data_IF_848218783077
#
_entry.id   IF_848218783077
#
_cell.length_a   1.000
_cell.length_b   1.000
_cell.length_c   1.000
_cell.angle_alpha   90.00
_cell.angle_beta   90.00
_cell.angle_gamma   90.00
#
_symmetry.space_group_name_H-M   'P 1'
#
loop_
_entity.id
_entity.type
_entity.pdbx_description
1 polymer ?
#
# COMPACT_ATOMS: atom_id res chain seq x y z
N UNK A 1 24.29 13.75 -6.60
CA UNK A 1 23.10 13.30 -5.08
C UNK A 1 23.52 11.78 -5.00
N UNK A 2 23.55 11.67 -4.00
CA UNK A 2 23.75 10.02 -3.96
C UNK A 2 22.29 9.57 -3.33
N UNK A 3 22.30 7.92 -3.78
CA UNK A 3 20.73 7.49 -3.66
C UNK A 3 20.26 7.80 -1.93
N UNK A 4 20.91 7.66 -0.92
CA UNK A 4 20.33 7.88 0.28
C UNK A 4 19.47 9.22 0.11
N UNK A 5 20.55 10.96 -0.30
CA UNK A 5 19.92 12.06 0.02
C UNK A 5 18.47 11.67 -1.49
N UNK A 6 19.16 10.79 -2.54
CA UNK A 6 17.65 11.22 -3.40
C UNK A 6 16.21 10.53 -2.89
N UNK A 7 16.46 9.22 -2.22
CA UNK A 7 15.45 8.50 -1.07
C UNK A 7 14.77 9.52 -0.44
N UNK A 8 16.06 10.06 0.59
CA UNK A 8 14.73 10.90 1.51
C UNK A 8 14.06 12.20 0.86
N UNK A 9 14.95 12.73 -0.10
CA UNK A 9 14.00 13.85 -1.27
C UNK A 9 12.34 13.05 -1.31
N UNK A 10 12.69 12.11 -1.46
CA UNK A 10 11.28 11.50 -2.28
C UNK A 10 10.62 10.85 -1.22
N UNK A 11 10.72 10.63 0.16
CA UNK A 11 10.44 10.68 1.23
C UNK A 11 9.39 11.60 1.95
N UNK A 12 10.30 12.70 1.32
CA UNK A 12 9.87 14.14 1.73
C UNK A 12 8.63 14.59 1.29
N UNK A 13 8.62 14.52 -0.21
CA UNK A 13 7.68 14.79 -1.03
C UNK A 13 6.52 13.49 -1.18
N UNK A 14 6.72 12.50 -0.85
CA UNK A 14 5.63 11.44 -0.32
C UNK A 14 4.98 11.86 1.05
N UNK A 15 5.85 12.42 2.38
CA UNK A 15 5.00 12.90 3.44
C UNK A 15 4.69 14.04 3.12
N UNK A 16 4.77 15.14 2.10
CA UNK A 16 4.27 16.19 1.71
C UNK A 16 2.45 15.72 1.26
N UNK A 17 2.63 14.68 0.93
CA UNK A 17 0.89 14.53 0.22
C UNK A 17 0.14 13.45 1.62
N UNK A 18 0.22 13.69 2.89
CA UNK A 18 -0.30 13.14 3.76
C UNK A 18 -1.25 14.42 3.92
N UNK A 19 -2.70 14.09 4.49
CA UNK A 19 -3.80 14.72 4.52
C UNK A 19 -3.82 15.45 5.92
N UNK A 20 -3.54 17.27 5.83
CA UNK A 20 -3.02 17.97 7.24
C UNK A 20 -4.64 17.33 7.77
N UNK A 21 -4.54 16.05 8.81
CA UNK A 21 -5.45 15.48 9.69
C UNK A 21 -5.85 16.73 10.66
N UNK A 22 -4.80 17.66 11.30
CA UNK A 22 -4.73 18.70 12.02
C UNK A 22 -5.63 19.99 11.75
N UNK A 23 -5.80 19.70 10.32
CA UNK A 23 -6.31 21.32 10.21
C UNK A 23 -7.79 20.75 9.42
N UNK A 24 -8.41 19.89 8.41
CA UNK A 24 -9.34 19.02 8.06
C UNK A 24 -10.11 18.34 8.60
N UNK A 25 -9.77 17.59 9.41
CA UNK A 25 -10.50 16.94 10.42
C UNK A 25 -11.52 15.73 9.74
N UNK A 26 -12.52 15.61 10.17
CA UNK A 26 -13.27 14.00 9.35
C UNK A 26 -13.52 13.97 7.73
N UNK A 27 -13.42 15.17 7.59
CA UNK A 27 -13.61 15.88 5.76
C UNK A 27 -11.85 15.99 5.26
N UNK A 28 -10.76 14.96 5.69
CA UNK A 28 -9.80 14.69 4.75
C UNK A 28 -10.26 12.92 4.64
N UNK A 29 -10.95 12.30 4.79
CA UNK A 29 -11.73 10.96 4.11
C UNK A 29 -12.47 11.89 2.79
N UNK A 30 -11.06 11.08 1.99
CA UNK A 30 -12.13 11.18 0.44
C UNK A 30 -13.39 10.06 0.23
N UNK A 31 -14.49 10.67 -0.09
CA UNK A 31 -15.57 9.49 -0.15
C UNK A 31 -15.52 8.68 -0.94
N UNK A 32 -14.58 8.60 -1.81
CA UNK A 32 -14.63 7.26 -3.38
C UNK A 32 -13.44 6.98 -3.61
N UNK A 33 -13.21 6.03 -4.01
CA UNK A 33 -11.63 5.43 -4.32
C UNK A 33 -11.53 6.01 -5.88
N UNK A 34 -11.66 7.25 -6.52
CA UNK A 34 -11.73 7.91 -7.88
C UNK A 34 -10.06 7.70 -7.82
N UNK A 35 -9.21 8.19 -7.09
CA UNK A 35 -7.90 8.17 -7.55
C UNK A 35 -7.03 7.17 -7.50
N UNK A 36 -6.94 6.61 -6.57
CA UNK A 36 -6.64 4.98 -6.41
C UNK A 36 -6.85 4.34 -7.88
N UNK A 37 -8.12 4.26 -8.46
CA UNK A 37 -8.70 3.88 -9.39
C UNK A 37 -7.87 4.30 -11.01
N UNK A 38 -8.18 5.82 -10.27
CA UNK A 38 -7.28 6.89 -12.08
C UNK A 38 -5.82 6.38 -11.92
N UNK A 39 -4.96 6.25 -10.57
CA UNK A 39 -3.40 5.93 -10.73
C UNK A 39 -3.10 4.40 -11.37
N UNK A 40 -4.31 3.65 -10.71
CA UNK A 40 -3.89 2.21 -11.13
C UNK A 40 -4.26 1.84 -12.47
N UNK A 41 -4.89 2.68 -12.80
CA UNK A 41 -5.69 2.66 -14.37
C UNK A 41 -4.16 2.64 -15.43
N UNK A 42 -3.80 4.27 -15.09
CA UNK A 42 -2.68 4.81 -15.87
C UNK A 42 -1.39 3.91 -15.44
N UNK A 43 -1.11 2.67 -14.63
CA UNK A 43 -0.10 2.15 -13.85
C UNK A 43 -0.87 0.78 -15.11
N UNK A 44 -1.52 0.51 -15.92
CA UNK A 44 -2.05 -0.71 -16.23
C UNK A 44 -3.01 -1.63 -15.54
N UNK A 45 -3.82 -1.34 -14.53
CA UNK A 45 -3.88 -1.81 -13.72
C UNK A 45 -3.25 -3.37 -12.89
N UNK A 46 -2.28 -2.66 -12.28
CA UNK A 46 -1.33 -3.88 -12.10
C UNK A 46 -2.19 -4.68 -10.50
N UNK A 47 -2.78 -4.19 -10.02
CA UNK A 47 -3.48 -5.01 -9.09
C UNK A 47 -4.81 -6.07 -9.33
N UNK A 48 -4.59 -6.50 -10.56
CA UNK A 48 -5.59 -7.24 -11.15
C UNK A 48 -4.43 -8.64 -11.82
N UNK A 49 -2.91 -8.14 -11.52
CA UNK A 49 -2.55 -9.42 -12.16
C UNK A 49 -1.36 -10.10 -11.28
N UNK A 50 -2.31 -10.13 -10.09
CA UNK A 50 -1.86 -11.30 -8.72
C UNK A 50 -3.20 -11.28 -8.01
N UNK A 51 -3.46 -12.86 -7.47
CA UNK A 51 -4.30 -13.16 -6.60
C UNK A 51 -4.11 -12.39 -5.27
N UNK A 52 -5.00 -11.82 -4.16
CA UNK A 52 -4.82 -11.75 -3.33
C UNK A 52 -5.57 -11.50 -2.09
N UNK A 53 -5.44 -11.47 -0.73
CA UNK A 53 -6.17 -12.04 0.19
C UNK A 53 -5.94 -10.60 1.04
N UNK A 54 -6.95 -9.90 1.49
CA UNK A 54 -7.66 -8.67 2.11
C UNK A 54 -7.82 -8.74 3.15
N UNK A 55 -6.93 -8.02 4.12
CA UNK A 55 -7.12 -8.62 5.73
C UNK A 55 -7.78 -7.15 6.67
N UNK A 56 -8.69 -7.02 7.10
CA UNK A 56 -9.41 -5.87 7.48
C UNK A 56 -9.44 -6.14 9.05
N UNK A 57 -10.27 -5.07 9.72
CA UNK A 57 -10.60 -5.27 11.65
C UNK A 57 -9.92 -3.99 11.94
N UNK A 58 -10.15 -4.18 13.28
CA UNK A 58 -9.45 -3.03 14.29
C UNK A 58 -8.47 -3.13 14.65
N UNK A 59 -7.96 -4.60 15.34
CA UNK A 59 -6.21 -5.29 16.05
C UNK A 59 -6.42 -6.20 15.34
N UNK A 60 -4.78 -6.44 15.17
CA UNK A 60 -4.30 -7.35 14.36
C UNK A 60 -4.50 -7.97 13.74
N UNK A 61 -4.57 -6.80 12.57
CA UNK A 61 -4.27 -6.81 10.95
C UNK A 61 -2.91 -7.04 11.02
N UNK A 62 -1.79 -6.53 11.15
CA UNK A 62 -0.82 -6.50 11.11
C UNK A 62 -0.19 -8.00 11.09
N UNK A 63 -0.57 -8.68 12.70
CA UNK A 63 -0.21 -9.89 12.48
C UNK A 63 -0.84 -10.45 11.95
N UNK A 64 -2.01 -10.65 11.22
CA UNK A 64 -2.76 -11.96 10.76
C UNK A 64 -2.30 -11.83 9.20
N UNK A 65 -1.60 -10.84 8.78
CA UNK A 65 -1.00 -10.94 7.45
C UNK A 65 0.36 -11.01 7.54
N UNK A 66 1.57 -10.70 8.50
CA UNK A 66 2.65 -10.81 8.40
C UNK A 66 2.68 -12.99 8.58
N UNK A 67 1.77 -13.28 9.70
CA UNK A 67 1.06 -15.20 9.99
C UNK A 67 1.10 -15.59 8.55
N UNK A 68 -0.08 -14.98 7.78
CA UNK A 68 -0.53 -15.67 6.45
C UNK A 68 0.73 -15.81 5.52
N UNK A 69 1.38 -14.62 5.49
CA UNK A 69 2.50 -14.59 4.93
C UNK A 69 3.85 -15.32 4.73
N UNK A 70 3.86 -15.77 6.45
CA UNK A 70 5.13 -16.63 6.50
C UNK A 70 4.66 -17.83 6.10
N UNK A 71 3.39 -17.99 6.62
CA UNK A 71 3.05 -19.71 6.21
C UNK A 71 3.18 -20.01 4.75
N UNK A 72 2.46 -18.70 4.16
CA UNK A 72 2.68 -19.29 1.82
C UNK A 72 3.81 -18.94 1.88
N UNK A 73 5.07 -18.55 2.22
CA UNK A 73 6.19 -18.99 1.88
C UNK A 73 7.04 -20.49 2.54
N UNK A 74 6.13 -20.52 3.38
CA UNK A 74 6.75 -21.80 3.81
C UNK A 74 6.10 -22.83 2.90
N UNK A 75 5.18 -22.83 2.48
CA UNK A 75 4.55 -23.19 1.49
C UNK A 75 4.92 -23.32 0.23
N UNK A 76 6.01 -22.41 -0.17
CA UNK A 76 6.92 -22.18 -1.45
C UNK A 76 6.14 -21.18 -2.53
N UNK A 77 5.62 -20.12 -2.29
CA UNK A 77 4.60 -19.36 -2.64
C UNK A 77 5.53 -18.03 -2.55
N UNK A 78 5.60 -17.23 -4.17
CA UNK A 78 6.44 -16.02 -3.70
C UNK A 78 5.45 -15.19 -3.15
N UNK A 79 5.41 -14.69 -1.95
CA UNK A 79 4.34 -13.83 -1.53
C UNK A 79 4.84 -12.04 -1.44
N UNK A 80 3.39 -11.20 -2.11
CA UNK A 80 3.83 -10.19 -1.63
C UNK A 80 2.91 -9.39 -0.09
N UNK A 81 3.90 -8.79 0.35
CA UNK A 81 3.51 -8.28 1.50
C UNK A 81 3.22 -6.68 2.05
N UNK A 82 1.98 -5.98 2.14
CA UNK A 82 0.92 -4.87 2.37
C UNK A 82 0.91 -4.59 3.53
N UNK A 83 1.68 -3.59 4.37
CA UNK A 83 1.28 -3.51 5.58
C UNK A 83 1.38 -1.60 5.99
N UNK A 84 0.58 -1.66 6.92
CA UNK A 84 0.21 0.01 7.62
C UNK A 84 0.17 0.04 9.18
N UNK A 85 0.69 1.09 9.71
CA UNK A 85 1.26 1.66 9.23
C UNK A 85 3.30 1.23 9.21
N UNK A 86 4.32 2.06 9.17
CA UNK A 86 5.38 1.64 9.38
C UNK A 86 5.92 2.15 11.09
N UNK A 87 7.47 1.66 11.24
CA UNK A 87 7.60 1.82 12.63
C UNK A 87 8.95 2.58 12.43
N UNK A 88 10.15 2.38 11.34
CA UNK A 88 11.34 3.35 11.38
C UNK A 88 11.51 3.61 9.52
N UNK A 89 11.03 2.35 8.90
CA UNK A 89 11.62 2.55 7.25
C UNK A 89 10.55 2.31 6.88
N UNK A 90 9.98 3.64 5.60
CA UNK A 90 8.56 3.45 4.99
C UNK A 90 8.81 2.07 4.15
N UNK A 91 10.19 1.59 3.59
CA UNK A 91 9.76 0.20 2.94
C UNK A 91 9.00 -0.90 3.86
N UNK A 92 9.05 -1.19 4.82
CA UNK A 92 8.39 -2.20 5.82
C UNK A 92 6.98 -2.15 5.32
N UNK A 93 6.42 -1.28 4.90
CA UNK A 93 5.16 -1.06 3.87
C UNK A 93 4.80 -2.23 3.35
N UNK A 94 6.15 -2.39 2.23
CA UNK A 94 6.25 -3.28 1.01
C UNK A 94 7.49 -4.37 1.14
N UNK A 95 6.89 -5.90 1.04
CA UNK A 95 7.74 -7.11 0.92
C UNK A 95 7.71 -7.88 -0.22
N UNK A 96 8.57 -8.45 -0.75
CA UNK A 96 8.24 -10.21 -1.18
C UNK A 96 9.28 -10.64 -0.50
N UNK A 97 8.64 -11.80 -0.28
CA UNK A 97 9.83 -12.70 0.47
C UNK A 97 10.27 -11.83 1.54
N UNK A 98 9.20 -11.81 2.78
CA UNK A 98 9.87 -11.16 3.34
C UNK A 98 11.28 -9.57 3.19
N UNK A 99 11.79 -9.22 2.37
CA UNK A 99 12.99 -8.44 1.78
C UNK A 99 11.80 -7.14 1.38
N UNK A 100 12.33 -6.22 1.85
CA UNK A 100 11.82 -4.76 1.55
C UNK A 100 12.26 -4.25 0.10
N UNK A 101 11.23 -3.65 -0.78
CA UNK A 101 11.09 -3.16 -1.30
C UNK A 101 12.78 -2.04 -1.58
N UNK A 102 13.70 -1.87 -2.75
CA UNK A 102 14.61 -1.56 -2.91
C UNK A 102 13.90 0.17 -2.89
N UNK A 103 15.56 1.07 -1.93
CA UNK A 103 15.09 2.57 -1.83
C UNK A 103 14.96 2.76 -3.55
N UNK A 104 16.01 2.31 -4.13
CA UNK A 104 16.41 2.56 -6.00
C UNK A 104 14.68 2.47 -6.69
N UNK A 105 13.97 1.81 -6.09
CA UNK A 105 12.71 1.23 -6.99
C UNK A 105 11.82 2.27 -6.29
N UNK A 106 11.53 2.40 -4.91
CA UNK A 106 10.78 3.96 -4.25
C UNK A 106 10.95 4.57 -4.98
N UNK A 107 12.29 5.45 -5.04
CA UNK A 107 12.97 6.50 -6.34
C UNK A 107 12.19 6.54 -7.56
N UNK A 108 12.52 5.77 -8.19
CA UNK A 108 12.01 5.16 -9.86
C UNK A 108 10.90 5.92 -9.92
N UNK A 109 9.91 5.06 -9.16
CA UNK A 109 8.84 4.85 -9.40
C UNK A 109 8.03 6.32 -9.06
N UNK A 110 8.77 7.04 -7.90
CA UNK A 110 8.26 8.42 -7.43
C UNK A 110 8.32 9.22 -9.09
N UNK A 111 9.49 9.04 -9.21
CA UNK A 111 10.07 9.79 -10.33
C UNK A 111 9.41 9.21 -11.71
N UNK A 112 8.99 8.33 -11.92
CA UNK A 112 8.35 7.90 -13.17
C UNK A 112 7.14 7.99 -13.45
N UNK A 113 6.17 8.67 -12.02
CA UNK A 113 5.17 8.53 -12.34
C UNK A 113 4.31 9.91 -11.73
N UNK A 114 5.34 10.75 -11.86
CA UNK A 114 5.21 12.10 -10.61
C UNK A 114 4.02 13.38 -11.43
N UNK A 115 4.01 13.09 -12.85
CA UNK A 115 2.95 13.76 -13.76
C UNK A 115 1.88 13.46 -12.79
N UNK A 116 1.32 12.18 -13.17
CA UNK A 116 0.30 11.73 -12.31
C UNK A 116 -0.17 12.06 -11.47
N UNK A 117 0.99 12.47 -10.30
CA UNK A 117 0.74 13.13 -8.86
C UNK A 117 0.41 14.30 -9.02
N UNK A 118 0.67 14.76 -9.63
CA UNK A 118 0.23 16.61 -9.80
C UNK A 118 -1.35 16.26 -10.45
N UNK A 119 -1.48 15.96 -11.45
CA UNK A 119 -3.13 16.01 -12.51
C UNK A 119 -3.85 14.92 -11.40
N UNK A 120 -3.74 13.59 -10.94
CA UNK A 120 -4.88 13.00 -10.06
C UNK A 120 -4.93 13.92 -8.72
N UNK A 121 -3.91 14.51 -8.17
CA UNK A 121 -3.56 14.90 -6.36
C UNK A 121 -3.96 13.69 -5.78
N UNK A 122 -3.23 11.90 -5.57
CA UNK A 122 -3.51 11.22 -4.73
C UNK A 122 -2.85 11.67 -3.27
N UNK A 123 -3.85 10.83 -2.66
CA UNK A 123 -2.88 11.27 -1.07
C UNK A 123 -1.74 9.76 -0.61
N UNK A 124 -0.93 10.07 -0.01
CA UNK A 124 0.51 9.54 0.51
C UNK A 124 0.04 8.03 0.67
N UNK A 125 -1.13 7.60 0.85
CA UNK A 125 -2.05 6.31 1.15
C UNK A 125 -2.07 6.12 -0.23
N UNK A 126 -2.95 6.24 -0.95
CA UNK A 126 -3.00 5.84 -2.58
C UNK A 126 -1.91 6.39 -3.26
N UNK A 127 -0.87 6.56 -3.51
CA UNK A 127 0.09 6.61 -4.07
C UNK A 127 1.06 5.13 -3.48
N UNK A 128 1.07 4.87 -2.02
CA UNK A 128 2.06 3.85 -1.81
C UNK A 128 1.14 2.26 -2.05
N UNK A 129 -0.59 2.60 -2.27
CA UNK A 129 -0.94 1.20 -2.27
C UNK A 129 -0.22 1.21 -3.70
N UNK A 130 -0.65 2.05 -4.75
CA UNK A 130 -0.20 2.04 -5.90
C UNK A 130 0.94 1.44 -6.35
N UNK A 131 1.93 1.98 -5.52
CA UNK A 131 3.27 1.28 -5.44
C UNK A 131 3.28 0.17 -5.35
N UNK A 132 2.85 -0.27 -4.35
CA UNK A 132 2.60 -1.99 -3.89
C UNK A 132 2.35 -3.02 -4.79
N UNK A 133 1.15 -2.32 -5.42
CA UNK A 133 0.46 -3.27 -6.52
C UNK A 133 1.21 -3.53 -7.69
N UNK A 134 2.05 -1.99 -8.42
CA UNK A 134 3.22 -2.11 -9.56
C UNK A 134 4.51 -3.00 -9.07
N UNK A 135 4.36 -2.77 -7.49
CA UNK A 135 5.43 -3.71 -7.59
C UNK A 135 5.47 -4.92 -7.40
N UNK A 136 4.64 -5.57 -7.21
CA UNK A 136 4.21 -7.14 -6.84
C UNK A 136 3.99 -7.36 -7.68
N UNK A 137 3.01 -6.71 -9.29
CA UNK A 137 2.62 -7.15 -10.40
C UNK A 137 4.30 -7.61 -11.12
N UNK A 138 5.18 -6.52 -10.84
CA UNK A 138 6.56 -6.82 -11.46
C UNK A 138 7.17 -7.88 -10.91
N UNK A 139 7.16 -8.33 -9.68
CA UNK A 139 8.00 -9.46 -9.29
C UNK A 139 7.28 -10.44 -9.79
N UNK A 140 5.72 -10.52 -10.03
CA UNK A 140 5.02 -11.79 -10.92
C UNK A 140 4.94 -12.40 -9.33
N UNK A 141 4.34 -12.01 -7.98
CA UNK A 141 4.15 -12.70 -7.38
C UNK A 141 3.39 -13.95 -7.24
N UNK A 142 2.99 -14.61 -6.51
CA UNK A 142 2.49 -15.91 -6.66
C UNK A 142 1.06 -15.32 -6.34
N UNK A 143 1.16 -14.64 -4.73
CA UNK A 143 -0.11 -14.42 -3.98
C UNK A 143 0.06 -12.65 -3.21
N UNK A 144 -0.54 -11.68 -2.92
CA UNK A 144 -0.13 -10.80 -2.37
C UNK A 144 -1.24 -11.01 -1.00
N UNK A 145 -0.79 -10.29 0.09
CA UNK A 145 -1.53 -10.25 1.50
C UNK A 145 -1.57 -8.87 1.50
N UNK A 146 -2.37 -8.08 1.48
CA UNK A 146 -3.00 -6.78 1.63
C UNK A 146 -3.59 -6.60 3.25
N UNK A 147 -3.13 -5.57 4.02
CA UNK A 147 -3.73 -5.15 4.61
C UNK A 147 -4.56 -3.92 4.82
N UNK A 148 -5.68 -3.76 5.01
CA UNK A 148 -6.64 -2.63 4.74
C UNK A 148 -5.77 -1.57 5.80
N UNK A 149 -5.74 -0.27 4.92
CA UNK A 149 -4.96 0.58 6.61
C UNK A 149 -6.02 1.12 7.25
N UNK A 150 -7.61 1.70 6.93
CA UNK A 150 -8.18 2.26 7.77
C UNK A 150 -9.70 1.64 7.37
N UNK A 151 -10.71 1.21 7.96
CA UNK A 151 -11.88 0.62 7.81
C UNK A 151 -12.23 -0.59 6.92
N UNK A 152 -12.33 0.01 5.68
CA UNK A 152 -12.42 -1.26 4.42
C UNK A 152 -12.89 -0.58 3.42
N UNK A 153 -14.36 -0.36 3.32
CA UNK A 153 -15.17 0.23 2.23
C UNK A 153 -14.46 1.59 1.74
N UNK A 154 -13.97 2.42 1.54
CA UNK A 154 -13.40 3.50 1.10
C UNK A 154 -11.57 3.28 1.21
N UNK A 155 -11.22 2.32 1.83
CA UNK A 155 -9.99 2.08 1.78
C UNK A 155 -8.89 2.07 0.43
N UNK A 156 -8.09 2.60 0.53
CA UNK A 156 -7.48 2.22 -1.19
C UNK A 156 -7.05 1.19 -1.60
N UNK A 157 -6.79 0.34 -0.58
CA UNK A 157 -6.47 -0.82 -1.16
C UNK A 157 -7.75 -2.21 -1.20
N UNK A 158 -9.06 -1.33 -1.31
CA UNK A 158 -10.47 -2.05 -1.65
C UNK A 158 -11.07 -1.91 -3.12
N UNK A 159 -9.67 -1.72 -4.03
CA UNK A 159 -9.92 -2.03 -5.38
C UNK A 159 -9.62 -3.11 -6.20
N UNK A 160 -8.68 -3.93 -4.95
CA UNK A 160 -8.61 -5.55 -5.62
C UNK A 160 -9.55 -6.37 -5.73
N UNK A 161 -9.68 -7.42 -5.99
CA UNK A 161 -10.76 -8.70 -5.76
C UNK A 161 -10.01 -10.16 -5.21
N UNK A 162 -10.11 -9.90 -3.82
CA UNK A 162 -9.41 -10.84 -3.10
C UNK A 162 -10.01 -12.27 -3.13
N UNK A 163 -9.48 -13.52 -3.32
CA UNK A 163 -9.60 -14.82 -3.10
C UNK A 163 -10.19 -14.95 -1.55
N UNK A 164 -9.57 -14.20 -0.81
CA UNK A 164 -9.88 -14.59 0.87
C UNK A 164 -10.10 -13.09 1.44
N UNK A 165 -11.30 -12.77 2.25
CA UNK A 165 -11.41 -11.59 2.87
C UNK A 165 -10.89 -12.20 4.72
N UNK A 166 -10.56 -11.51 5.48
CA UNK A 166 -10.37 -11.67 6.52
C UNK A 166 -10.43 -10.30 7.23
N UNK A 167 -11.81 -10.51 8.32
CA UNK A 167 -12.25 -9.27 9.21
C UNK A 167 -11.23 -10.05 10.34
N UNK A 168 -10.13 -9.60 11.00
CA UNK A 168 -9.83 -10.07 12.14
C UNK A 168 -10.61 -9.76 13.39
N UNK A 169 -10.51 -8.84 14.51
CA UNK A 169 -12.00 -8.13 15.28
C UNK A 169 -12.44 -6.67 15.35
N UNK A 170 -13.18 -7.03 15.36
CA UNK A 170 -14.07 -5.93 15.38
C UNK A 170 -14.38 -5.24 16.97
N UNK A 171 -13.61 -3.74 17.14
CA UNK A 171 -13.81 -2.99 18.32
C UNK A 171 -14.09 -1.72 18.21
N UNK A 172 -14.48 -0.78 19.44
CA UNK A 172 -14.45 0.59 18.89
C UNK A 172 -12.94 1.05 19.38
N UNK A 173 -12.83 1.82 17.58
CA UNK A 173 -10.98 2.18 17.95
C UNK A 173 -11.30 3.84 17.10
N UNK A 174 -11.15 4.55 17.44
CA UNK A 174 -10.63 5.80 16.24
C UNK A 174 -11.95 6.82 16.56
N UNK A 175 -12.30 7.02 17.99
CA UNK A 175 -13.56 8.34 18.38
C UNK A 175 -12.68 9.41 18.19
#
# INVERSE_FOLDING_TARGET
MTEQEQYQQTLDFLFSQLPMFQRIGPAAFKKDLSNIRALCAALGQPQERFPSIHVAGTNGKGSTTHMLGAALQAAGYKVGLYTSPHYRDFRERIKVNGRYVSRRYVIDFVRQYQHLFNEIQPSFFEITVAMAFDYFAREGVDVAVIEVGLGGRLDSTNIIRPMLSVVTNISFDHM
#
